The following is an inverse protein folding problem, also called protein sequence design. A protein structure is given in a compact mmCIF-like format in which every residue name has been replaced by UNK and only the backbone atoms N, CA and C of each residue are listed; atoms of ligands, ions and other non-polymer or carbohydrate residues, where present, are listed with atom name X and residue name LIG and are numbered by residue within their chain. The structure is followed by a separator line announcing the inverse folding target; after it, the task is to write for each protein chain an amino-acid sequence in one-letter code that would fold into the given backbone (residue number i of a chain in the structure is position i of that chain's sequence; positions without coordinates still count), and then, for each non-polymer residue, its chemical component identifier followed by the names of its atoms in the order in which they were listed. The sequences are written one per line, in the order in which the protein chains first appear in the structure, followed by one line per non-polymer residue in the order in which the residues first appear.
data_IF_762587878886
#
_entry.id   IF_762587878886
#
_cell.length_a   1.000
_cell.length_b   1.000
_cell.length_c   1.000
_cell.angle_alpha   90.00
_cell.angle_beta   90.00
_cell.angle_gamma   90.00
#
_symmetry.space_group_name_H-M   'P 1'
#
loop_
_entity.id
_entity.type
_entity.pdbx_description
1 polymer ?
#
# COMPACT_ATOMS: atom_id res chain seq x y z
N UNK A 1 9.15 -8.42 1.09
CA UNK A 1 9.58 -7.05 0.76
C UNK A 1 9.83 -6.58 2.05
N UNK A 2 10.96 -6.12 2.92
CA UNK A 2 11.34 -5.53 3.68
C UNK A 2 12.06 -4.27 3.70
N UNK A 3 12.06 -3.69 4.52
CA UNK A 3 12.66 -2.13 4.61
C UNK A 3 12.34 -1.52 5.70
N UNK A 4 13.31 -0.81 6.28
CA UNK A 4 13.41 -0.23 7.64
C UNK A 4 13.35 1.48 7.38
N UNK A 5 12.12 2.06 8.02
CA UNK A 5 11.61 3.36 8.12
C UNK A 5 11.94 3.84 8.96
N UNK A 6 12.02 4.85 9.70
CA UNK A 6 12.63 5.64 11.08
C UNK A 6 12.77 4.60 12.06
N UNK A 7 13.84 3.74 11.70
CA UNK A 7 14.29 2.80 12.83
C UNK A 7 12.69 1.74 13.45
N UNK A 8 12.35 1.42 12.50
CA UNK A 8 11.02 0.78 12.08
C UNK A 8 10.99 -0.02 10.85
N UNK A 9 10.94 -1.71 11.33
CA UNK A 9 11.13 -2.75 10.48
C UNK A 9 9.93 -2.70 9.54
N UNK A 10 9.53 -2.66 8.48
CA UNK A 10 8.47 -3.29 7.94
C UNK A 10 8.66 -4.31 7.01
N UNK A 11 8.16 -5.26 7.18
CA UNK A 11 8.25 -6.67 6.46
C UNK A 11 6.63 -7.37 6.03
N UNK A 12 6.76 -7.21 4.94
CA UNK A 12 5.66 -7.75 4.04
C UNK A 12 5.01 -8.96 4.58
N UNK A 13 6.40 -10.18 4.71
CA UNK A 13 6.16 -11.40 4.70
C UNK A 13 5.59 -11.75 6.02
N UNK A 14 5.64 -11.22 7.42
CA UNK A 14 5.50 -11.02 8.19
C UNK A 14 4.26 -10.00 8.87
N UNK A 15 3.76 -9.34 8.21
CA UNK A 15 2.50 -8.02 8.42
C UNK A 15 1.15 -9.01 7.95
N UNK A 16 0.37 -8.53 8.12
CA UNK A 16 -0.84 -9.05 7.71
C UNK A 16 -1.43 -8.32 6.89
N UNK A 17 -1.70 -8.67 5.29
CA UNK A 17 -2.68 -7.96 4.76
C UNK A 17 -3.84 -7.87 5.43
N UNK A 18 -4.53 -6.65 5.02
CA UNK A 18 -5.62 -5.41 5.60
C UNK A 18 -6.47 -5.62 3.97
N UNK A 19 -5.71 -4.96 3.11
CA UNK A 19 -6.52 -4.08 2.15
C UNK A 19 -5.93 -4.46 0.83
N UNK A 20 -6.48 -4.45 -0.19
CA UNK A 20 -5.52 -4.65 -1.57
C UNK A 20 -6.35 -3.84 -2.15
N UNK A 21 -5.65 -3.32 -3.16
CA UNK A 21 -6.38 -1.81 -4.30
C UNK A 21 -5.62 -2.00 -5.64
N UNK A 22 -6.03 -2.12 -6.79
CA UNK A 22 -5.23 -1.81 -7.97
C UNK A 22 -5.83 -1.54 -9.11
N UNK A 23 -5.69 -0.49 -10.02
CA UNK A 23 -6.19 -0.06 -10.95
C UNK A 23 -6.85 -0.81 -12.09
N UNK A 24 -7.13 -2.04 -11.29
CA UNK A 24 -7.85 -3.41 -12.46
C UNK A 24 -6.79 -3.32 -13.68
N UNK A 25 -5.87 -3.25 -13.49
CA UNK A 25 -4.78 -3.65 -15.05
C UNK A 25 -4.22 -5.08 -14.47
N UNK A 26 -3.47 -5.54 -15.04
CA UNK A 26 -2.53 -6.68 -15.42
C UNK A 26 -1.50 -6.22 -14.31
N UNK A 27 -0.76 -6.78 -14.10
CA UNK A 27 0.54 -6.81 -13.38
C UNK A 27 1.40 -6.76 -14.20
N UNK A 28 1.56 -7.28 -15.60
CA UNK A 28 2.29 -7.23 -16.84
C UNK A 28 2.14 -5.49 -17.66
N UNK A 29 1.27 -4.94 -16.57
CA UNK A 29 0.74 -3.75 -17.94
C UNK A 29 1.53 -2.49 -17.42
N UNK A 30 2.76 -2.15 -18.30
CA UNK A 30 2.82 -0.46 -17.50
C UNK A 30 2.87 0.45 -16.68
N UNK A 31 1.28 0.24 -16.95
CA UNK A 31 0.36 1.44 -16.05
C UNK A 31 0.08 0.50 -15.05
N UNK A 32 0.26 -0.77 -14.36
CA UNK A 32 -0.47 -1.31 -13.48
C UNK A 32 0.01 -0.32 -11.98
N UNK A 33 -1.10 -0.09 -11.03
CA UNK A 33 -0.52 0.71 -10.20
C UNK A 33 -1.63 -0.19 -8.60
N UNK A 34 -0.65 -0.71 -7.65
CA UNK A 34 -1.28 -1.43 -6.93
C UNK A 34 -0.96 -0.97 -5.75
N UNK A 35 -1.99 -0.66 -4.64
CA UNK A 35 -1.53 -0.52 -3.39
C UNK A 35 -2.03 -1.22 -2.17
N UNK A 36 -1.42 -1.77 -1.69
CA UNK A 36 -1.47 -3.09 -0.20
C UNK A 36 -1.59 -2.66 0.61
N UNK A 37 -2.35 -2.51 1.87
CA UNK A 37 -2.17 -1.74 3.30
C UNK A 37 -1.91 -3.14 3.68
N UNK A 38 -0.82 -2.95 4.83
CA UNK A 38 -0.51 -3.59 5.72
C UNK A 38 -0.36 -3.38 6.78
N UNK A 39 -0.62 -4.58 7.92
CA UNK A 39 -0.65 -4.41 9.27
C UNK A 39 0.46 -5.20 10.12
N UNK A 40 1.42 -4.63 10.90
CA UNK A 40 2.55 -4.81 11.17
C UNK A 40 1.98 -5.79 12.69
N UNK A 41 2.77 -6.85 13.27
CA UNK A 41 2.63 -7.50 14.63
C UNK A 41 2.20 -6.52 15.74
N UNK A 42 2.86 -5.46 15.47
CA UNK A 42 2.92 -3.96 17.16
C UNK A 42 1.73 -3.00 16.75
N UNK A 43 0.59 -3.49 15.13
CA UNK A 43 0.38 -2.44 15.45
C UNK A 43 0.56 -1.06 14.44
N UNK A 44 1.51 -0.69 13.81
CA UNK A 44 1.52 -0.09 13.03
C UNK A 44 1.30 -0.55 11.09
N UNK A 45 1.12 0.32 10.45
CA UNK A 45 0.57 0.75 9.18
C UNK A 45 1.47 1.07 8.30
N UNK A 46 1.30 0.29 7.16
CA UNK A 46 2.29 1.06 5.96
C UNK A 46 1.75 0.12 4.41
N UNK A 47 1.99 1.27 3.42
CA UNK A 47 1.20 0.75 2.38
C UNK A 47 2.54 0.00 1.28
N UNK A 48 2.36 -0.63 0.88
CA UNK A 48 3.17 -1.45 -0.06
C UNK A 48 2.60 -0.73 -1.76
N UNK A 49 3.69 -0.33 -2.30
CA UNK A 49 2.95 0.30 -3.42
C UNK A 49 3.74 -0.41 -4.47
N UNK A 50 3.08 -0.94 -5.46
CA UNK A 50 3.96 -1.55 -6.34
C UNK A 50 3.20 -0.35 -8.07
N UNK A 51 4.09 -0.51 -8.72
CA UNK A 51 3.61 0.09 -10.01
C UNK A 51 4.52 -0.06 -11.26
N UNK A 52 3.97 -0.13 -12.73
CA UNK A 52 4.89 -0.54 -13.71
C UNK A 52 5.43 1.26 -14.00
N UNK A 53 6.61 0.89 -14.94
CA UNK A 53 6.91 1.69 -15.71
C UNK A 53 6.55 3.22 -16.55
N UNK A 54 5.34 2.99 -16.84
CA UNK A 54 4.63 4.11 -16.59
C UNK A 54 3.51 4.73 -15.49
N UNK A 55 3.68 4.67 -14.46
CA UNK A 55 3.68 5.18 -13.30
C UNK A 55 4.50 6.11 -12.35
N UNK A 56 3.78 6.73 -11.54
CA UNK A 56 4.40 7.48 -10.41
C UNK A 56 5.90 6.42 -9.82
N UNK A 57 5.94 5.14 -9.91
CA UNK A 57 6.32 4.62 -9.39
C UNK A 57 7.44 3.69 -10.14
N UNK A 58 7.88 4.62 -12.01
CA UNK A 58 8.92 4.25 -12.72
C UNK A 58 10.09 5.05 -12.35
N UNK A 59 10.87 3.97 -12.66
CA UNK A 59 12.22 3.93 -12.00
C UNK A 59 13.27 3.58 -12.92
N UNK A 60 14.03 4.52 -13.71
CA UNK A 60 15.38 4.58 -14.30
C UNK A 60 15.73 2.94 -13.88
N UNK A 61 16.19 1.54 -15.27
CA UNK A 61 16.78 0.56 -15.25
C UNK A 61 18.08 0.34 -16.44
N UNK A 62 18.48 1.63 -16.42
CA UNK A 62 19.78 1.63 -17.36
C UNK A 62 19.01 2.26 -19.30
N UNK A 63 20.11 2.21 -19.41
CA UNK A 63 19.98 2.67 -21.57
C UNK A 63 18.85 2.54 -22.11
N UNK A 64 18.25 4.03 -21.59
CA UNK A 64 16.98 4.50 -21.73
C UNK A 64 15.58 3.99 -21.64
N UNK A 65 15.96 2.74 -20.21
CA UNK A 65 14.74 1.99 -20.11
C UNK A 65 14.56 2.03 -18.96
N UNK A 66 12.83 2.04 -18.59
CA UNK A 66 12.08 2.46 -17.39
C UNK A 66 11.65 0.92 -16.74
N UNK A 67 11.86 0.66 -15.63
CA UNK A 67 11.34 -0.41 -15.01
C UNK A 67 9.53 0.14 -14.21
N UNK A 68 8.86 -0.65 -13.50
CA UNK A 68 8.68 -0.67 -12.65
C UNK A 68 9.27 -0.71 -11.53
N UNK A 69 8.82 -0.46 -10.18
CA UNK A 69 9.26 -0.43 -8.76
C UNK A 69 8.18 -0.42 -7.47
N UNK A 70 8.59 -1.09 -6.52
CA UNK A 70 8.44 -1.61 -5.58
C UNK A 70 8.64 -0.82 -4.45
N UNK A 71 7.87 -0.04 -3.49
CA UNK A 71 8.16 0.85 -2.11
C UNK A 71 7.49 0.40 -1.25
N UNK A 72 7.95 0.80 -0.31
CA UNK A 72 7.23 0.43 1.56
C UNK A 72 6.90 2.10 2.42
N UNK A 73 5.67 2.70 2.32
CA UNK A 73 5.46 3.76 2.72
C UNK A 73 5.06 3.92 4.13
N UNK A 74 5.42 4.10 4.97
CA UNK A 74 4.92 3.91 6.37
C UNK A 74 3.06 5.11 6.45
N UNK A 75 1.91 4.62 6.86
CA UNK A 75 1.20 5.41 7.01
C UNK A 75 0.29 5.58 8.41
N UNK A 76 0.06 6.92 8.72
CA UNK A 76 -0.57 6.88 10.36
C UNK A 76 -1.92 6.44 10.14
N UNK A 77 -2.69 5.78 11.40
CA UNK A 77 -4.03 5.63 11.29
C UNK A 77 -4.88 6.06 10.89
N UNK A 78 -4.61 7.67 10.85
CA UNK A 78 -5.86 8.69 10.40
C UNK A 78 -5.72 8.46 8.97
N UNK A 79 -4.36 8.38 8.33
CA UNK A 79 -4.16 8.31 6.57
C UNK A 79 -4.95 7.07 5.70
N UNK A 80 -4.91 5.86 7.50
CA UNK A 80 -5.26 4.52 6.60
C UNK A 80 -7.02 4.89 6.64
N UNK A 81 -7.55 5.39 7.38
CA UNK A 81 -9.06 5.53 7.10
C UNK A 81 -9.59 5.92 6.12
N UNK A 82 -8.63 7.51 5.53
CA UNK A 82 -8.83 8.34 4.06
C UNK A 82 -8.27 7.28 3.04
N UNK A 83 -7.41 6.35 3.13
CA UNK A 83 -7.03 5.62 1.96
C UNK A 83 -7.69 4.69 2.12
N UNK A 84 -8.56 3.82 2.98
CA UNK A 84 -9.76 2.80 2.95
C UNK A 84 -11.04 3.13 2.40
N UNK A 85 -10.94 4.50 2.21
CA UNK A 85 -12.11 5.46 2.35
C UNK A 85 -12.30 5.79 0.78
N UNK A 86 -11.27 5.82 0.05
CA UNK A 86 -11.29 6.21 -1.32
C UNK A 86 -10.75 5.14 -1.97
N UNK A 87 -10.72 3.73 -1.29
CA UNK A 87 -10.17 2.48 -2.10
C UNK A 87 -10.93 1.25 -1.78
N UNK A 88 -12.28 1.67 -1.71
CA UNK A 88 -13.19 0.77 -1.51
C UNK A 88 -13.40 -0.03 0.14
N UNK A 89 -12.53 0.21 0.88
CA UNK A 89 -12.15 -0.24 2.31
C UNK A 89 -12.92 -0.54 3.09
N UNK A 90 -13.76 -0.32 2.98
CA UNK A 90 -15.30 0.16 3.73
C UNK A 90 -15.28 -1.11 5.13
N UNK A 91 -15.28 -2.35 4.25
CA UNK A 91 -15.44 -3.55 5.88
C UNK A 91 -14.03 -3.52 6.49
N UNK A 92 -13.09 -2.94 5.86
CA UNK A 92 -11.69 -3.10 6.67
C UNK A 92 -11.76 -1.38 8.00
N UNK A 93 -12.38 -0.61 7.54
CA UNK A 93 -12.42 0.24 8.25
C UNK A 93 -13.52 -0.24 9.36
N UNK A 94 -14.82 -0.90 9.30
CA UNK A 94 -15.68 -1.40 10.44
C UNK A 94 -15.02 -2.37 11.06
N UNK A 95 -13.81 -3.36 10.44
CA UNK A 95 -13.05 -4.23 11.25
C UNK A 95 -12.29 -3.73 12.35
N UNK A 96 -11.57 -2.28 11.98
CA UNK A 96 -10.34 -2.26 12.77
C UNK A 96 -10.39 -0.64 13.04
N UNK A 97 -11.72 0.29 12.42
CA UNK A 97 -11.77 1.25 13.13
C UNK A 97 -12.99 1.44 13.23
N UNK A 98 -13.82 0.48 14.18
CA UNK A 98 -15.25 0.63 14.39
C UNK A 98 -15.57 1.40 15.12
N UNK A 99 -14.71 2.09 15.81
CA UNK A 99 -15.00 3.06 17.29
C UNK A 99 -14.69 4.62 16.42
N UNK A 100 -13.67 4.76 15.49
CA UNK A 100 -13.67 5.96 14.71
C UNK A 100 -15.01 6.31 13.32
N UNK A 101 -15.52 5.25 13.79
CA UNK A 101 -16.87 5.40 12.19
C UNK A 101 -17.87 5.61 12.87
N UNK A 102 -18.73 6.55 12.48
CA UNK A 102 -20.19 6.77 13.19
C UNK A 102 -21.40 6.54 12.14
N UNK A 103 -22.39 5.73 12.17
CA UNK A 103 -23.49 5.44 11.43
C UNK A 103 -24.09 7.74 11.02
N UNK A 104 -24.69 7.83 9.92
CA UNK A 104 -24.77 9.12 9.19
C UNK A 104 -26.42 9.72 9.04
#
# INVERSE_FOLDING_TARGET
MKKVVDGKVYNTETAELVHEWSNGRYGNDFRYRGKDLYRTKKGNWFLLHEGGPMTDMAKSCGDNSFCGSRDIEPISEKDVIGFLESHDGAEVILKYFSDQVEEA
#
